data_IF_980339620786
#
_entry.id   IF_980339620786
#
_cell.length_a   1.000
_cell.length_b   1.000
_cell.length_c   1.000
_cell.angle_alpha   90.00
_cell.angle_beta   90.00
_cell.angle_gamma   90.00
#
_symmetry.space_group_name_H-M   'P 1'
#
loop_
_entity.id
_entity.type
_entity.pdbx_description
1 polymer ?
#
# COMPACT_ATOMS: atom_id res chain seq x y z
N UNK A 1 -10.00 -3.46 18.21
CA UNK A 1 -8.87 -3.60 17.30
C UNK A 1 -7.53 -2.58 17.85
N UNK A 2 -6.60 -3.32 17.26
CA UNK A 2 -5.56 -2.32 17.41
C UNK A 2 -4.97 -1.76 16.33
N UNK A 3 -5.59 -0.42 16.44
CA UNK A 3 -5.25 0.98 15.47
C UNK A 3 -3.93 0.95 14.61
N UNK A 4 -2.71 0.45 15.30
CA UNK A 4 -1.79 0.37 14.85
C UNK A 4 -1.23 -0.52 13.78
N UNK A 5 -2.22 -1.57 13.70
CA UNK A 5 -2.08 -2.62 12.60
C UNK A 5 -2.58 -1.93 11.15
N UNK A 6 -1.85 -1.55 10.59
CA UNK A 6 -2.01 -0.79 9.46
C UNK A 6 -1.72 -1.57 8.04
N UNK A 7 -2.08 -2.25 7.38
CA UNK A 7 -1.84 -3.46 6.38
C UNK A 7 -0.70 -2.22 5.58
N UNK A 8 0.22 -3.00 5.28
CA UNK A 8 1.24 -2.65 4.58
C UNK A 8 1.51 -3.15 3.12
N UNK A 9 1.84 -2.06 1.99
CA UNK A 9 1.70 -2.23 0.61
C UNK A 9 3.30 -2.00 0.38
N UNK A 10 4.02 -2.70 -0.16
CA UNK A 10 5.50 -2.55 -0.77
C UNK A 10 5.66 -1.64 -2.40
N UNK A 11 6.13 -0.92 -2.46
CA UNK A 11 6.02 0.20 -3.35
C UNK A 11 7.67 0.89 -3.54
N UNK A 12 7.80 0.58 -5.08
CA UNK A 12 9.22 1.95 -5.50
C UNK A 12 8.75 3.13 -5.60
N UNK A 13 7.49 3.08 -5.23
CA UNK A 13 7.15 4.78 -5.90
C UNK A 13 6.23 5.60 -4.63
N UNK A 14 6.71 6.57 -3.93
CA UNK A 14 5.90 7.05 -2.82
C UNK A 14 4.49 7.54 -3.66
N UNK A 15 3.58 7.91 -2.48
CA UNK A 15 2.12 8.45 -2.98
C UNK A 15 2.46 9.55 -1.99
N UNK A 16 2.37 10.94 -2.44
CA UNK A 16 2.55 12.26 -2.11
C UNK A 16 0.90 12.82 -1.60
N UNK A 17 1.16 13.16 -0.54
CA UNK A 17 -0.33 13.45 0.04
C UNK A 17 -1.29 14.50 -1.04
N UNK A 18 -2.16 14.15 -1.45
CA UNK A 18 -3.29 14.51 -3.02
C UNK A 18 -2.76 14.17 -3.82
N UNK A 19 -1.87 13.32 -3.73
CA UNK A 19 -1.75 12.39 -4.98
C UNK A 19 -2.79 11.31 -5.87
N UNK A 20 -2.81 11.09 -6.89
CA UNK A 20 -3.47 9.95 -6.94
C UNK A 20 -2.97 8.96 -7.85
N UNK A 21 -2.78 7.47 -7.39
CA UNK A 21 -1.90 6.21 -8.30
C UNK A 21 -2.45 5.47 -8.03
N UNK A 22 -2.36 4.71 -9.21
CA UNK A 22 -3.38 3.57 -9.79
C UNK A 22 -2.73 1.97 -9.63
N UNK A 23 -2.78 1.49 -8.79
CA UNK A 23 -2.56 0.15 -8.42
C UNK A 23 -3.21 -1.11 -9.52
N UNK A 24 -2.12 -1.95 -9.33
CA UNK A 24 -2.65 -3.34 -10.38
C UNK A 24 -2.62 -4.16 -8.33
N UNK A 25 -3.44 -4.58 -8.62
CA UNK A 25 -3.78 -5.82 -7.40
C UNK A 25 -3.57 -7.45 -7.49
N UNK A 26 -2.51 -8.47 -7.60
CA UNK A 26 -2.83 -9.56 -7.91
C UNK A 26 -2.56 -10.58 -7.01
N UNK A 27 -1.64 -10.42 -6.06
CA UNK A 27 -1.00 -11.29 -5.05
C UNK A 27 -2.10 -11.46 -4.54
N UNK A 28 -2.69 -12.53 -3.67
CA UNK A 28 -3.94 -12.82 -2.94
C UNK A 28 -3.94 -12.29 -1.75
N UNK A 29 -2.57 -11.96 -1.12
CA UNK A 29 -2.45 -11.84 0.16
C UNK A 29 -3.09 -10.27 0.36
N UNK A 30 -2.73 -9.47 -1.01
CA UNK A 30 -3.09 -8.47 -1.06
C UNK A 30 -4.29 -7.93 -1.36
N UNK A 31 -4.91 -8.74 -2.19
CA UNK A 31 -6.19 -9.24 -2.74
C UNK A 31 -7.14 -8.98 -1.31
N UNK A 32 -6.51 -10.15 -0.23
CA UNK A 32 -7.08 -10.06 0.94
C UNK A 32 -7.20 -8.58 1.62
N UNK A 33 -6.38 -8.02 1.30
CA UNK A 33 -6.07 -7.09 1.99
C UNK A 33 -6.99 -5.67 1.50
N UNK A 34 -6.70 -5.46 0.66
CA UNK A 34 -7.81 -4.39 -0.01
C UNK A 34 -8.80 -4.81 -0.09
N UNK A 35 -9.50 -5.80 -0.16
CA UNK A 35 -10.83 -6.20 -0.30
C UNK A 35 -11.53 -6.07 1.10
N UNK A 36 -10.72 -6.37 1.92
CA UNK A 36 -11.15 -5.81 3.46
C UNK A 36 -11.21 -4.38 3.84
N UNK A 37 -10.07 -3.69 3.15
CA UNK A 37 -10.27 -2.68 3.39
C UNK A 37 -11.62 -1.62 2.28
N UNK A 38 -11.55 -2.18 1.51
CA UNK A 38 -12.77 -1.55 0.85
C UNK A 38 -13.97 -1.79 1.35
N UNK A 39 -14.21 -2.87 2.27
CA UNK A 39 -15.59 -3.65 2.63
C UNK A 39 -15.69 -2.66 4.04
N UNK A 40 -13.97 -2.45 4.73
CA UNK A 40 -14.05 -1.49 6.02
C UNK A 40 -13.90 -0.25 5.91
N UNK A 41 -14.33 0.55 4.84
CA UNK A 41 -14.05 1.91 4.90
C UNK A 41 -12.81 2.25 4.70
N UNK A 42 -11.78 1.46 4.69
CA UNK A 42 -10.45 2.13 5.53
C UNK A 42 -9.35 2.18 4.21
N UNK A 43 -8.67 2.69 4.93
CA UNK A 43 -6.66 2.69 3.91
C UNK A 43 -5.71 1.77 3.99
N UNK A 44 -5.15 2.02 3.65
CA UNK A 44 -4.07 1.42 4.51
C UNK A 44 -2.36 2.04 4.00
N UNK A 45 -1.44 1.19 3.90
CA UNK A 45 0.15 2.29 3.92
C UNK A 45 0.58 1.56 3.44
N UNK A 46 1.50 2.43 2.16
CA UNK A 46 2.38 2.52 1.05
C UNK A 46 3.48 2.58 1.51
N UNK A 47 4.07 1.16 1.99
CA UNK A 47 5.86 1.70 1.94
C UNK A 47 6.61 1.74 1.34
N UNK A 48 7.22 2.66 1.03
CA UNK A 48 8.50 2.94 -0.04
C UNK A 48 9.17 1.39 0.22
N UNK A 49 9.62 1.03 -0.65
CA UNK A 49 10.69 -0.25 -0.53
C UNK A 49 12.25 0.64 -1.20
N UNK A 50 13.29 0.67 -0.65
CA UNK A 50 14.28 1.34 -1.46
C UNK A 50 14.89 0.23 -1.98
N UNK A 51 16.48 0.76 -2.44
CA UNK A 51 16.86 0.14 -3.34
C UNK A 51 16.81 -1.34 -3.07
N UNK A 52 16.73 -1.99 -3.91
CA UNK A 52 16.84 -3.99 -3.58
C UNK A 52 18.13 -4.15 -3.45
N UNK A 53 19.20 -4.71 -2.39
CA UNK A 53 20.11 -5.30 -2.01
C UNK A 53 19.76 -6.67 -1.78
N UNK A 54 20.12 -7.64 -2.67
CA UNK A 54 20.02 -9.15 -2.53
C UNK A 54 20.53 -9.48 -1.60
N UNK A 55 21.83 -8.99 -0.74
CA UNK A 55 22.52 -9.81 -0.12
C UNK A 55 21.97 -8.99 1.57
N UNK A 56 20.71 -8.03 1.21
CA UNK A 56 20.23 -7.49 2.69
C UNK A 56 19.02 -7.45 2.81
N UNK A 57 18.50 -8.70 1.99
CA UNK A 57 16.99 -8.54 2.15
C UNK A 57 16.13 -8.17 3.38
N UNK A 58 17.23 -8.91 4.12
CA UNK A 58 16.34 -8.58 5.52
C UNK A 58 16.33 -7.69 6.45
N UNK A 59 16.90 -7.22 5.80
CA UNK A 59 17.36 -5.21 6.14
C UNK A 59 16.96 -4.71 5.53
N UNK A 60 15.42 -4.67 4.88
CA UNK A 60 15.13 -4.14 4.51
C UNK A 60 14.64 -2.73 5.01
N UNK A 61 14.51 -1.81 4.80
CA UNK A 61 14.04 -0.46 5.76
C UNK A 61 12.89 0.41 5.30
N UNK A 62 12.00 0.32 5.53
CA UNK A 62 10.95 1.41 4.99
C UNK A 62 10.98 2.74 5.60
N UNK A 63 11.65 3.45 4.93
CA UNK A 63 11.91 4.99 5.94
C UNK A 63 11.14 5.66 5.68
N UNK A 64 9.93 5.81 5.07
CA UNK A 64 8.58 6.33 4.14
C UNK A 64 7.77 5.11 4.18
N UNK A 65 6.26 5.88 5.11
CA UNK A 65 5.32 5.28 4.43
C UNK A 65 4.29 6.39 4.29
N UNK A 66 3.39 5.89 3.60
CA UNK A 66 2.04 6.99 2.75
C UNK A 66 0.80 6.30 2.93
N UNK A 67 0.18 6.70 3.66
CA UNK A 67 -1.55 6.66 4.51
C UNK A 67 -1.94 6.86 2.90
N UNK A 68 -2.84 6.41 2.28
CA UNK A 68 -3.40 6.08 1.25
C UNK A 68 -5.10 5.87 1.50
N UNK A 69 -5.74 6.22 1.06
CA UNK A 69 -7.04 5.82 0.83
C UNK A 69 -7.27 5.31 -0.38
N UNK A 70 -8.38 4.03 -0.35
CA UNK A 70 -8.64 3.91 -1.73
C UNK A 70 -9.86 4.46 -2.52
N UNK A 71 -9.99 5.59 -3.48
CA UNK A 71 -10.93 6.11 -4.09
C UNK A 71 -11.84 5.94 -5.39
N UNK A 72 -11.38 4.72 -5.61
CA UNK A 72 -11.82 3.87 -6.73
C UNK A 72 -11.36 2.29 -6.94
N UNK A 73 -12.73 1.51 -7.45
CA UNK A 73 -11.94 0.25 -7.72
C UNK A 73 -12.96 -0.53 -8.41
N UNK A 74 -11.98 -1.37 -9.68
CA UNK A 74 -12.86 -2.62 -10.24
C UNK A 74 -12.34 -3.44 -10.53
N UNK A 75 -13.03 -4.97 -11.54
CA UNK A 75 -12.56 -5.75 -11.05
C UNK A 75 -11.80 -5.82 -12.60
N UNK A 76 -10.83 -6.30 -12.97
CA UNK A 76 -10.37 -6.49 -14.14
C UNK A 76 -9.69 -8.23 -14.62
N UNK A 77 -9.51 -8.31 -15.65
CA UNK A 77 -9.52 -9.63 -16.30
C UNK A 77 -8.45 -10.51 -15.39
N UNK A 78 -8.74 -11.58 -15.02
CA UNK A 78 -8.14 -12.61 -14.39
C UNK A 78 -7.73 -12.50 -13.00
N UNK A 79 -8.57 -11.87 -12.35
CA UNK A 79 -8.78 -12.08 -11.32
C UNK A 79 -7.80 -10.47 -10.26
N UNK A 80 -7.18 -10.20 -11.27
CA UNK A 80 -6.34 -8.64 -11.26
C UNK A 80 -8.02 -7.62 -10.40
N UNK A 81 -7.54 -7.02 -9.51
CA UNK A 81 -8.64 -5.66 -9.04
C UNK A 81 -7.52 -4.45 -9.41
N UNK A 82 -8.15 -3.47 -9.71
CA UNK A 82 -7.41 -1.99 -9.90
C UNK A 82 -8.23 -1.28 -9.33
N UNK A 83 -7.25 -0.78 -8.36
CA UNK A 83 -7.95 0.61 -7.63
C UNK A 83 -7.26 1.54 -7.88
N UNK A 84 -8.08 2.67 -7.29
CA UNK A 84 -7.07 3.92 -7.71
C UNK A 84 -6.72 4.32 -6.15
N UNK A 85 -5.95 4.66 -5.53
CA UNK A 85 -5.88 5.46 -4.06
C UNK A 85 -5.34 6.69 -4.34
N UNK A 86 -5.66 7.95 -2.58
CA UNK A 86 -4.89 8.57 -2.80
C UNK A 86 -4.45 9.15 -1.51
N UNK A 87 -3.03 9.67 -1.62
CA UNK A 87 -2.21 9.86 -0.25
C UNK A 87 -2.67 10.74 0.40
N UNK A 88 -2.65 10.51 1.50
CA UNK A 88 -2.97 11.28 2.73
C UNK A 88 -1.93 11.99 3.94
N UNK A 89 -1.00 11.10 3.89
CA UNK A 89 -0.37 11.73 5.21
C UNK A 89 1.42 10.91 4.69
N UNK A 90 2.16 11.62 5.20
CA UNK A 90 3.49 10.96 4.92
C UNK A 90 3.85 10.75 6.49
N UNK A 91 4.49 9.42 6.34
CA UNK A 91 5.24 9.39 7.88
C UNK A 91 6.97 8.93 7.47
N UNK A 92 7.74 9.33 8.93
CA UNK A 92 8.91 8.55 8.45
C UNK A 92 8.65 6.93 9.55
N UNK A 93 9.47 6.30 9.19
CA UNK A 93 9.00 4.92 9.94
C UNK A 93 10.73 4.94 10.51
N UNK A 94 10.65 4.56 11.98
CA UNK A 94 11.68 5.27 13.00
C UNK A 94 11.77 3.45 13.04
N UNK A 95 13.52 2.91 12.82
CA UNK A 95 13.77 2.18 13.44
C UNK A 95 14.41 1.94 14.91
#
# INVERSE_FOLDING_TARGET
>A
MNSDECPIFPLKSIVLPGGVFPLRIFERRYLDMVTKCIKEDTGFCIALVQKEDRNKYIDQVYEIMSYVEITDWNKLEDGILGISVEGKSLAKVKK
#
